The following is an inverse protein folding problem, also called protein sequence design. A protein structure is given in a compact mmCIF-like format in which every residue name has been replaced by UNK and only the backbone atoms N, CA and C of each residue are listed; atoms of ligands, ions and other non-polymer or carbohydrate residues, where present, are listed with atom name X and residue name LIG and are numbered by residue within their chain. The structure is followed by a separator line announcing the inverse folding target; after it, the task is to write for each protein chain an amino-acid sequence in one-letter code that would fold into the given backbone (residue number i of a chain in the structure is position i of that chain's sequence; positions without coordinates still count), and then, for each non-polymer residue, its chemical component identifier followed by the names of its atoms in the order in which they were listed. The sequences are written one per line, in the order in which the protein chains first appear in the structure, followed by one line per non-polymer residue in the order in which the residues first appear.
data_IF_457397996153
#
_entry.id   IF_457397996153
#
_cell.length_a   1.000
_cell.length_b   1.000
_cell.length_c   1.000
_cell.angle_alpha   90.00
_cell.angle_beta   90.00
_cell.angle_gamma   90.00
#
_symmetry.space_group_name_H-M   'P 1'
#
loop_
_entity.id
_entity.type
_entity.pdbx_description
1 polymer ?
#
# COMPACT_ATOMS: atom_id res chain seq x y z
N UNK A 1 7.42 4.76 23.55
CA UNK A 1 6.10 4.80 23.68
C UNK A 1 5.77 3.41 23.09
N UNK A 2 4.42 2.60 23.13
CA UNK A 2 4.87 0.98 22.46
C UNK A 2 3.86 2.04 21.35
N UNK A 3 2.98 2.38 21.02
CA UNK A 3 1.90 3.07 19.91
C UNK A 3 2.78 3.23 18.76
N UNK A 4 4.05 4.29 18.99
CA UNK A 4 5.15 4.69 18.05
C UNK A 4 6.12 3.60 17.41
N UNK A 5 6.61 2.55 18.32
CA UNK A 5 7.32 1.32 17.81
C UNK A 5 5.85 0.04 16.99
N UNK A 6 5.15 0.35 17.47
CA UNK A 6 4.07 -0.78 16.74
C UNK A 6 3.50 0.23 15.06
N UNK A 7 3.11 1.20 15.33
CA UNK A 7 3.02 1.94 14.28
C UNK A 7 4.31 2.39 13.21
N UNK A 8 5.43 2.54 13.55
CA UNK A 8 6.44 2.39 12.73
C UNK A 8 6.97 1.33 12.03
N UNK A 9 7.24 0.55 12.41
CA UNK A 9 7.05 -1.36 12.35
C UNK A 9 5.53 -1.86 11.43
N UNK A 10 4.38 -1.08 11.83
CA UNK A 10 3.33 -1.47 10.60
C UNK A 10 3.69 -0.18 9.48
N UNK A 11 4.13 0.38 9.85
CA UNK A 11 3.92 1.44 8.39
C UNK A 11 5.20 0.95 7.52
N UNK A 12 6.33 0.10 8.02
CA UNK A 12 7.66 0.09 7.24
C UNK A 12 6.95 -1.39 6.31
N UNK A 13 6.29 -3.06 7.10
CA UNK A 13 5.49 -3.52 6.71
C UNK A 13 4.30 -3.44 5.30
N UNK A 14 3.69 -2.71 5.91
CA UNK A 14 2.73 -2.41 4.96
C UNK A 14 3.04 -1.44 3.70
N UNK A 15 4.14 -0.62 3.74
CA UNK A 15 4.76 0.07 3.01
C UNK A 15 5.59 -1.12 1.91
N UNK A 16 6.37 -2.02 2.35
CA UNK A 16 7.21 -3.05 1.05
C UNK A 16 6.23 -3.58 0.37
N UNK A 17 4.97 -3.37 0.61
CA UNK A 17 3.64 -4.31 -0.50
C UNK A 17 3.39 -2.84 -1.60
N UNK A 18 2.69 -2.12 -1.02
CA UNK A 18 1.99 -1.14 -1.94
C UNK A 18 2.89 -0.08 -2.43
N UNK A 19 4.07 0.68 -1.74
CA UNK A 19 5.05 1.07 -2.40
C UNK A 19 5.66 0.82 -3.98
N UNK A 20 5.41 -0.65 -4.17
CA UNK A 20 5.84 -0.96 -5.45
C UNK A 20 4.60 -0.87 -6.40
N UNK A 21 3.75 -0.69 -5.88
CA UNK A 21 2.63 -0.47 -6.94
C UNK A 21 2.53 0.66 -8.36
N UNK A 22 2.88 1.59 -7.69
CA UNK A 22 3.11 3.22 -8.25
C UNK A 22 3.94 2.51 -9.12
N UNK A 23 5.05 1.68 -9.02
CA UNK A 23 5.94 1.53 -10.40
C UNK A 23 5.82 0.50 -11.07
N UNK A 24 5.63 -0.60 -10.56
CA UNK A 24 5.35 -2.02 -11.42
C UNK A 24 3.92 -1.70 -12.19
N UNK A 25 2.95 -1.14 -11.95
CA UNK A 25 1.70 -1.30 -12.93
C UNK A 25 2.30 -0.25 -13.96
N UNK A 26 2.69 0.87 -14.15
CA UNK A 26 3.23 1.83 -15.14
C UNK A 26 3.76 0.91 -16.20
N UNK A 27 5.26 -0.37 -15.43
CA UNK A 27 6.12 -0.71 -16.19
C UNK A 27 5.39 -1.73 -16.66
N UNK A 28 4.45 -2.95 -15.98
CA UNK A 28 3.30 -3.81 -16.61
C UNK A 28 2.76 -3.31 -17.67
N UNK A 29 1.73 -1.94 -18.30
CA UNK A 29 1.59 -1.33 -18.84
C UNK A 29 1.79 -1.37 -19.85
N UNK A 30 3.22 -0.77 -20.04
CA UNK A 30 3.91 -0.12 -21.02
C UNK A 30 4.74 -1.12 -21.53
N UNK A 31 5.51 -2.18 -20.67
CA UNK A 31 6.22 -3.49 -21.00
C UNK A 31 5.18 -4.67 -21.68
N UNK A 32 4.55 -5.27 -20.65
CA UNK A 32 3.76 -6.50 -21.05
C UNK A 32 2.04 -6.22 -21.98
N UNK A 33 1.77 -5.22 -21.74
CA UNK A 33 0.82 -4.47 -22.56
C UNK A 33 1.48 -3.72 -23.97
N UNK A 34 2.09 -3.60 -24.07
CA UNK A 34 2.93 -2.97 -25.33
C UNK A 34 2.28 -0.75 -25.34
N UNK A 35 1.79 -0.78 -24.29
CA UNK A 35 1.10 0.79 -23.84
C UNK A 35 2.16 1.68 -24.17
N UNK A 36 1.28 2.94 -24.30
CA UNK A 36 2.15 4.19 -24.05
C UNK A 36 2.14 4.73 -22.66
N UNK A 37 3.47 5.25 -22.28
CA UNK A 37 3.58 6.04 -20.87
C UNK A 37 2.38 7.04 -20.69
N UNK A 38 1.63 7.32 -21.87
CA UNK A 38 0.72 8.62 -21.50
C UNK A 38 -0.81 7.68 -21.03
N UNK A 39 -0.94 6.87 -21.75
CA UNK A 39 -2.07 5.79 -21.63
C UNK A 39 -2.03 5.07 -19.98
N UNK A 40 -0.65 4.74 -19.30
CA UNK A 40 -0.29 4.26 -18.48
C UNK A 40 -0.75 4.94 -17.38
N UNK A 41 -0.52 6.78 -17.44
CA UNK A 41 -0.42 7.38 -16.72
C UNK A 41 -1.80 8.06 -16.37
N UNK A 42 -2.90 8.18 -17.81
CA UNK A 42 -4.09 7.92 -16.84
C UNK A 42 -5.08 6.69 -16.36
N UNK A 43 -4.52 5.26 -16.76
CA UNK A 43 -5.17 4.48 -15.74
C UNK A 43 -4.35 4.84 -14.38
N UNK A 44 -3.61 5.34 -14.20
CA UNK A 44 -3.44 5.38 -13.03
C UNK A 44 -3.55 6.86 -12.08
N UNK A 45 -3.85 7.45 -12.29
CA UNK A 45 -4.82 9.53 -12.19
C UNK A 45 -5.92 9.02 -11.41
N UNK A 46 -6.71 7.99 -11.25
CA UNK A 46 -7.82 7.94 -10.49
C UNK A 46 -7.38 7.05 -9.17
N UNK A 47 -6.28 6.82 -8.83
CA UNK A 47 -5.89 6.71 -7.76
C UNK A 47 -5.36 8.29 -6.68
N UNK A 48 -5.02 9.03 -7.50
CA UNK A 48 -4.94 10.28 -6.95
C UNK A 48 -5.85 11.09 -6.26
N UNK A 49 -7.03 10.75 -7.38
CA UNK A 49 -8.20 11.53 -7.35
C UNK A 49 -9.60 11.30 -5.91
N UNK A 50 -8.97 9.81 -6.05
CA UNK A 50 -9.73 8.97 -4.85
C UNK A 50 -9.28 8.92 -3.48
N UNK A 51 -7.93 8.97 -3.71
CA UNK A 51 -7.32 9.28 -2.26
C UNK A 51 -7.30 10.32 -1.88
N UNK A 52 -7.92 11.88 -2.68
CA UNK A 52 -8.27 13.22 -1.80
C UNK A 52 -9.42 12.76 -1.62
N UNK A 53 -10.63 12.16 -1.99
CA UNK A 53 -11.75 11.94 -1.49
C UNK A 53 -11.85 11.48 0.12
N UNK A 54 -10.87 10.29 0.10
CA UNK A 54 -10.99 9.41 1.24
C UNK A 54 -10.54 10.29 2.82
N UNK A 55 -9.34 11.42 2.35
CA UNK A 55 -9.33 11.73 3.08
C UNK A 55 -10.78 12.64 4.08
N UNK A 56 -11.52 12.73 3.84
CA UNK A 56 -12.91 13.33 4.22
C UNK A 56 -13.65 12.15 4.59
N UNK A 57 -13.23 10.88 4.77
CA UNK A 57 -13.66 9.37 5.38
C UNK A 57 -13.15 9.13 6.16
N UNK A 58 -11.77 9.49 6.37
CA UNK A 58 -11.02 9.15 7.53
C UNK A 58 -11.09 9.28 8.87
N UNK A 59 -11.96 10.73 9.21
CA UNK A 59 -12.01 10.52 10.66
C UNK A 59 -13.34 9.65 10.86
N UNK A 60 -14.48 9.70 10.01
CA UNK A 60 -15.60 9.36 10.14
C UNK A 60 -15.46 7.58 10.48
N UNK A 61 -14.73 6.97 9.63
CA UNK A 61 -14.20 5.43 9.96
C UNK A 61 -13.12 5.37 10.90
N UNK A 62 -12.62 5.97 11.58
CA UNK A 62 -11.40 6.15 12.69
C UNK A 62 -12.60 6.12 14.03
N UNK A 63 -13.72 6.86 13.69
CA UNK A 63 -14.45 7.51 15.46
C UNK A 63 -15.16 5.87 14.94
N UNK A 64 -16.09 5.67 14.27
CA UNK A 64 -16.83 4.26 14.32
C UNK A 64 -15.84 3.32 14.72
N UNK A 65 -14.99 2.62 13.87
CA UNK A 65 -14.33 1.40 13.76
C UNK A 65 -13.45 1.54 14.84
N UNK A 66 -12.69 2.27 15.08
CA UNK A 66 -11.49 2.43 15.97
C UNK A 66 -9.79 2.24 15.06
N UNK A 67 -8.67 2.64 15.62
CA UNK A 67 -7.50 2.53 15.02
C UNK A 67 -6.91 0.98 14.42
N UNK A 68 -7.32 0.07 15.58
CA UNK A 68 -6.60 -1.43 15.11
C UNK A 68 -7.66 -2.02 14.18
N UNK A 69 -8.88 -2.16 14.24
CA UNK A 69 -9.72 -2.27 13.51
C UNK A 69 -9.71 -1.99 12.02
N UNK A 70 -9.79 -0.50 11.73
CA UNK A 70 -9.73 -0.22 10.48
C UNK A 70 -7.85 -0.19 9.79
N UNK A 71 -6.90 -0.39 10.54
CA UNK A 71 -5.57 -0.72 10.20
C UNK A 71 -5.66 -1.98 9.52
N UNK A 72 -6.22 -2.56 10.48
CA UNK A 72 -6.16 -4.24 9.86
C UNK A 72 -7.05 -4.51 9.22
N UNK A 73 -7.81 -4.28 8.77
CA UNK A 73 -9.27 -4.52 8.13
C UNK A 73 -8.55 -4.00 6.39
N UNK A 74 -8.00 -2.92 6.66
CA UNK A 74 -7.74 -1.92 5.67
C UNK A 74 -6.43 -2.27 4.90
N UNK A 75 -5.52 -3.10 5.58
CA UNK A 75 -4.72 -3.80 4.60
C UNK A 75 -4.98 -5.18 3.80
N UNK A 76 -6.00 -5.88 4.85
CA UNK A 76 -6.19 -7.05 4.14
C UNK A 76 -6.81 -6.73 2.65
N UNK A 77 -7.57 -5.81 2.73
CA UNK A 77 -8.31 -4.95 1.61
C UNK A 77 -7.02 -4.46 0.19
N UNK A 78 -6.04 -3.83 0.90
CA UNK A 78 -5.51 -3.24 0.01
C UNK A 78 -4.44 -4.41 -0.67
N UNK A 79 -4.06 -5.87 0.42
CA UNK A 79 -3.36 -6.46 -0.16
C UNK A 79 -4.26 -7.15 -1.30
N UNK A 80 -5.18 -7.23 -0.86
CA UNK A 80 -6.05 -8.34 -1.75
C UNK A 80 -6.62 -7.44 -3.48
N UNK A 81 -6.37 -6.17 -3.30
CA UNK A 81 -6.79 -5.60 -4.28
C UNK A 81 -5.14 -5.53 -4.83
N UNK A 82 -3.85 -5.29 -4.47
CA UNK A 82 -2.78 -5.62 -5.18
C UNK A 82 -2.80 -6.75 -5.83
N UNK A 83 -3.27 -8.40 -5.08
CA UNK A 83 -3.20 -9.43 -5.70
C UNK A 83 -4.08 -9.75 -6.51
N UNK A 84 -5.59 -8.69 -7.04
CA UNK A 84 -6.25 -8.48 -8.17
C UNK A 84 -5.67 -7.75 -9.40
N UNK A 85 -4.67 -7.17 -9.17
CA UNK A 85 -3.70 -6.37 -9.92
C UNK A 85 -2.98 -7.26 -11.02
N UNK A 86 -2.64 -8.49 -10.34
CA UNK A 86 -2.17 -10.08 -11.38
C UNK A 86 -3.50 -10.77 -11.66
N UNK A 87 -4.42 -10.41 -11.60
CA UNK A 87 -5.48 -11.36 -12.37
C UNK A 87 -5.78 -11.35 -13.75
N UNK A 88 -5.75 -9.85 -14.25
CA UNK A 88 -6.18 -9.63 -15.51
C UNK A 88 -4.80 -10.42 -16.64
N UNK A 89 -5.41 -10.93 -17.85
CA UNK A 89 -4.71 -11.74 -18.67
C UNK A 89 -4.06 -10.83 -19.86
N UNK A 90 -3.21 -10.76 -20.63
CA UNK A 90 -2.83 -10.21 -21.57
C UNK A 90 -3.75 -9.70 -22.91
N UNK A 91 -4.59 -10.85 -23.03
CA UNK A 91 -5.67 -10.14 -23.78
C UNK A 91 -6.90 -9.55 -23.33
N UNK A 92 -6.89 -9.14 -21.84
CA UNK A 92 -7.41 -8.25 -21.15
C UNK A 92 -7.50 -6.90 -21.33
N UNK A 93 -8.80 -6.59 -21.39
CA UNK A 93 -9.18 -4.74 -21.58
C UNK A 93 -8.26 -4.36 -20.45
N UNK A 94 -7.19 -3.32 -20.65
CA UNK A 94 -6.64 -2.98 -19.78
C UNK A 94 -7.07 -2.00 -18.51
N UNK A 95 -8.31 -1.28 -19.32
CA UNK A 95 -9.33 -0.70 -18.19
C UNK A 95 -9.82 -1.46 -17.08
N UNK A 96 -9.69 -2.70 -16.82
CA UNK A 96 -9.83 -3.13 -15.73
C UNK A 96 -8.99 -2.74 -14.93
N UNK A 97 -7.96 -2.38 -14.70
CA UNK A 97 -7.16 -1.36 -14.27
C UNK A 97 -7.37 -0.53 -12.95
N UNK A 98 -8.45 0.73 -14.14
CA UNK A 98 -8.95 1.34 -13.45
C UNK A 98 -10.26 1.66 -12.02
N UNK A 99 -10.96 0.56 -11.98
CA UNK A 99 -11.30 0.38 -10.87
C UNK A 99 -10.81 -0.26 -9.61
N UNK A 100 -9.92 -0.92 -10.09
CA UNK A 100 -8.91 -1.68 -8.48
C UNK A 100 -7.77 -0.66 -8.34
N UNK A 101 -7.36 0.54 -8.92
CA UNK A 101 -6.82 1.04 -8.58
C UNK A 101 -7.01 3.07 -8.25
N UNK A 102 -8.28 2.65 -8.86
CA UNK A 102 -9.44 3.93 -7.77
C UNK A 102 -9.87 3.68 -6.45
N UNK A 103 -10.10 2.32 -6.11
CA UNK A 103 -10.65 1.47 -4.67
C UNK A 103 -9.01 1.65 -3.90
N UNK A 104 -7.80 1.22 -4.64
CA UNK A 104 -7.04 1.17 -4.16
C UNK A 104 -6.22 2.44 -3.32
N UNK A 105 -6.22 2.89 -4.10
CA UNK A 105 -5.91 4.47 -3.87
C UNK A 105 -6.56 5.35 -2.65
N UNK A 106 -8.21 5.10 -2.24
CA UNK A 106 -8.81 5.25 -1.19
C UNK A 106 -8.83 4.61 -0.12
N UNK A 107 -8.00 3.30 0.02
CA UNK A 107 -7.97 2.57 0.83
C UNK A 107 -6.66 2.74 1.41
N UNK A 108 -5.59 3.17 0.30
CA UNK A 108 -4.24 3.67 0.81
C UNK A 108 -4.03 4.88 1.37
N UNK A 109 -4.70 6.07 1.13
CA UNK A 109 -5.11 7.10 1.88
C UNK A 109 -5.37 6.97 3.29
N UNK A 110 -6.62 6.14 3.67
CA UNK A 110 -7.43 5.65 5.09
C UNK A 110 -5.88 5.28 5.82
N UNK A 111 -4.92 4.59 4.59
CA UNK A 111 -4.05 3.38 5.61
C UNK A 111 -3.06 4.47 6.16
N UNK A 112 -2.51 5.59 5.07
CA UNK A 112 -1.84 6.61 5.09
C UNK A 112 -2.01 7.72 6.42
N UNK A 113 -2.68 8.17 6.52
CA UNK A 113 -3.42 9.14 7.81
C UNK A 113 -3.33 8.36 8.79
N UNK A 114 -4.57 7.44 8.58
CA UNK A 114 -4.94 6.43 10.22
C UNK A 114 -2.81 5.97 10.90
N UNK A 115 -2.46 5.33 10.00
CA UNK A 115 -0.98 5.62 10.50
C UNK A 115 0.17 6.55 10.93
N UNK A 116 -0.17 7.56 10.69
CA UNK A 116 0.46 9.10 11.09
C UNK A 116 -0.30 9.08 11.99
N UNK A 117 -1.16 9.22 12.30
CA UNK A 117 -1.99 9.31 13.34
C UNK A 117 -1.43 8.72 14.69
N UNK A 118 -2.28 7.73 14.83
CA UNK A 118 -1.71 7.00 15.88
C UNK A 118 -0.46 6.41 15.88
N UNK A 119 0.65 6.41 15.13
CA UNK A 119 2.23 6.67 15.51
C UNK A 119 2.52 7.79 16.70
N UNK A 120 1.52 9.09 16.24
CA UNK A 120 2.37 10.19 17.11
C UNK A 120 1.39 10.09 18.17
N UNK A 121 0.43 9.50 18.56
CA UNK A 121 -1.11 9.88 19.27
C UNK A 121 -0.56 9.96 21.23
N UNK A 122 0.54 9.23 21.46
CA UNK A 122 0.97 8.76 22.77
C UNK A 122 2.02 9.87 22.93
N UNK A 123 2.85 10.49 22.02
CA UNK A 123 3.52 11.44 22.49
C UNK A 123 3.46 12.34 22.83
N UNK A 124 4.49 13.14 23.69
CA UNK A 124 4.61 14.41 24.73
C UNK A 124 4.50 15.48 23.74
N UNK A 125 4.23 17.05 24.20
CA UNK A 125 4.28 18.07 23.46
C UNK A 125 5.62 18.37 22.73
N UNK A 126 6.45 17.81 23.81
CA UNK A 126 8.16 18.27 23.50
C UNK A 126 8.70 17.36 22.39
N UNK A 127 8.29 16.16 22.47
CA UNK A 127 8.57 15.17 21.26
C UNK A 127 7.91 14.85 20.25
N UNK A 128 6.88 15.80 19.78
CA UNK A 128 6.21 15.48 18.44
C UNK A 128 6.74 15.81 17.65
N UNK A 129 7.61 17.21 17.43
CA UNK A 129 8.61 17.26 16.60
C UNK A 129 9.59 16.27 16.18
N UNK A 130 10.40 15.88 16.71
CA UNK A 130 11.21 14.98 16.67
C UNK A 130 10.41 13.33 16.30
N UNK A 131 9.12 12.97 16.32
CA UNK A 131 8.40 12.28 16.58
C UNK A 131 8.32 12.23 14.76
N UNK A 132 7.80 12.86 14.33
CA UNK A 132 7.35 13.72 13.32
C UNK A 132 8.29 13.39 11.79
N UNK A 133 9.51 13.68 12.88
CA UNK A 133 11.08 13.64 11.80
C UNK A 133 11.22 12.22 11.60
N UNK A 134 10.64 11.39 12.48
CA UNK A 134 10.87 9.77 12.41
C UNK A 134 10.52 9.32 11.87
N UNK A 135 9.08 9.47 11.52
CA UNK A 135 8.02 8.90 10.94
C UNK A 135 8.32 9.22 9.56
N UNK A 136 8.38 10.58 9.54
CA UNK A 136 9.00 10.91 7.76
C UNK A 136 10.22 10.09 7.04
N UNK A 137 10.84 9.47 8.12
CA UNK A 137 12.57 9.21 7.48
C UNK A 137 11.79 7.61 7.49
N UNK A 138 10.90 7.54 8.81
CA UNK A 138 10.43 5.78 8.51
C UNK A 138 10.09 5.46 7.01
N UNK A 139 9.17 6.32 6.65
CA UNK A 139 7.90 6.70 5.52
C UNK A 139 9.08 6.66 4.48
N UNK A 140 9.95 6.83 3.91
CA UNK A 140 10.82 7.17 3.03
C UNK A 140 11.58 5.99 2.82
N UNK A 141 12.53 5.46 3.70
CA UNK A 141 13.09 4.51 4.00
C UNK A 141 11.69 3.31 3.50
N UNK A 142 10.43 3.34 4.20
CA UNK A 142 9.40 2.10 3.68
C UNK A 142 9.38 2.35 2.15
N UNK A 143 9.05 3.31 1.59
CA UNK A 143 8.95 3.55 0.15
C UNK A 143 10.12 2.93 -0.55
N UNK A 144 11.35 3.28 -0.38
CA UNK A 144 12.56 2.98 -0.85
C UNK A 144 12.50 1.33 -1.06
N UNK A 145 12.77 1.01 0.40
CA UNK A 145 12.77 -0.52 0.49
C UNK A 145 11.67 -0.97 -0.52
N UNK A 146 10.40 -0.75 -0.38
CA UNK A 146 8.89 -1.39 -0.71
C UNK A 146 9.29 -1.33 -2.32
N UNK A 147 9.75 -0.38 -3.03
CA UNK A 147 10.08 -0.51 -4.90
C UNK A 147 11.39 -1.05 -5.17
N UNK A 148 12.31 -1.43 -4.36
CA UNK A 148 13.40 -2.10 -4.49
C UNK A 148 13.16 -3.49 -4.21
N UNK A 149 12.21 -4.00 -3.20
CA UNK A 149 11.52 -5.69 -2.49
C UNK A 149 11.00 -5.82 -4.26
N UNK A 150 10.03 -4.85 -4.51
CA UNK A 150 9.32 -5.15 -5.80
C UNK A 150 9.91 -5.32 -7.07
N UNK A 151 11.09 -4.59 -7.21
CA UNK A 151 12.02 -4.84 -7.97
C UNK A 151 12.80 -5.78 -7.75
N UNK A 152 13.32 -6.74 -7.50
CA UNK A 152 13.70 -7.82 -6.73
C UNK A 152 12.92 -9.19 -7.41
N UNK A 153 11.32 -8.70 -6.58
CA UNK A 153 10.54 -10.38 -6.84
C UNK A 153 10.16 -10.21 -8.44
N UNK A 154 10.39 -9.06 -9.01
CA UNK A 154 10.00 -9.13 -10.24
C UNK A 154 10.96 -9.78 -11.40
N UNK A 155 12.62 -9.12 -10.82
CA UNK A 155 13.83 -9.78 -11.82
C UNK A 155 14.04 -11.91 -11.54
N UNK A 156 13.54 -11.74 -10.52
CA UNK A 156 13.77 -13.07 -9.46
C UNK A 156 12.78 -13.87 -10.80
N UNK A 157 11.76 -13.53 -10.87
CA UNK A 157 10.71 -14.25 -11.33
C UNK A 157 10.85 -14.10 -13.49
N UNK A 158 11.27 -12.65 -13.90
CA UNK A 158 11.68 -12.97 -15.12
C UNK A 158 12.89 -14.05 -15.46
N UNK A 159 13.51 -14.28 -14.44
CA UNK A 159 14.87 -14.58 -14.68
C UNK A 159 15.03 -16.60 -14.40
N UNK A 160 13.41 -16.80 -14.01
CA UNK A 160 13.03 -18.38 -13.96
C UNK A 160 11.92 -18.40 -14.88
N UNK A 161 12.07 -17.61 -15.51
CA UNK A 161 10.60 -17.76 -17.11
C UNK A 161 11.73 -17.58 -18.30
N UNK A 162 12.94 -17.11 -17.97
CA UNK A 162 13.76 -17.24 -19.63
C UNK A 162 14.28 -19.14 -20.48
N UNK A 163 13.36 -19.49 -18.94
CA UNK A 163 13.65 -21.03 -19.31
C UNK A 163 12.56 -21.48 -20.35
N UNK A 164 11.42 -20.62 -20.17
CA UNK A 164 10.15 -21.02 -20.95
C UNK A 164 9.64 -19.79 -21.88
N UNK A 165 9.75 -19.86 -23.04
CA UNK A 165 9.52 -19.01 -24.01
C UNK A 165 8.45 -18.07 -23.90
N UNK A 166 7.70 -17.69 -23.27
CA UNK A 166 6.28 -16.89 -22.93
C UNK A 166 6.24 -15.98 -22.04
N UNK A 167 6.97 -14.57 -21.59
CA UNK A 167 5.44 -13.61 -20.92
C UNK A 167 6.10 -13.38 -19.58
N UNK A 168 7.29 -12.05 -19.99
CA UNK A 168 7.08 -11.23 -19.02
C UNK A 168 5.77 -10.89 -18.33
N UNK A 169 4.66 -10.95 -18.82
CA UNK A 169 3.48 -10.62 -18.05
C UNK A 169 3.07 -11.48 -16.64
N UNK A 170 3.53 -12.92 -16.92
CA UNK A 170 3.33 -13.69 -16.09
C UNK A 170 4.48 -13.37 -14.99
N UNK A 171 5.37 -12.35 -15.18
CA UNK A 171 6.50 -12.36 -14.12
C UNK A 171 5.96 -10.83 -13.30
N UNK A 172 4.50 -10.08 -13.94
CA UNK A 172 4.50 -9.22 -13.15
C UNK A 172 3.37 -9.55 -12.38
N UNK A 173 2.52 -10.60 -12.91
CA UNK A 173 1.40 -11.55 -12.15
C UNK A 173 1.96 -11.93 -11.00
N UNK A 174 2.83 -13.06 -11.29
CA UNK A 174 3.38 -13.59 -9.98
C UNK A 174 3.96 -12.42 -8.98
N UNK A 175 4.42 -11.16 -9.22
CA UNK A 175 5.00 -10.33 -8.71
C UNK A 175 4.61 -9.57 -8.05
N UNK A 176 2.87 -8.96 -8.43
CA UNK A 176 1.80 -8.65 -7.70
C UNK A 176 0.79 -9.36 -6.50
N UNK A 177 1.07 -10.77 -6.93
CA UNK A 177 0.82 -11.61 -6.66
C UNK A 177 1.52 -12.16 -4.83
N UNK A 178 2.77 -12.28 -5.10
CA UNK A 178 4.06 -12.14 -4.08
C UNK A 178 3.84 -11.32 -2.91
N UNK A 179 3.37 -9.52 -3.85
CA UNK A 179 3.72 -8.38 -3.18
C UNK A 179 2.16 -8.39 -2.44
N UNK A 180 1.26 -9.00 -2.97
CA UNK A 180 -0.09 -8.71 -2.59
C UNK A 180 -0.05 -9.87 -1.42
N UNK A 181 0.32 -10.70 -1.08
CA UNK A 181 0.14 -11.67 -0.15
C UNK A 181 1.19 -11.16 0.93
N UNK A 182 2.53 -10.74 0.63
CA UNK A 182 3.10 -9.96 1.66
C UNK A 182 2.40 -8.73 2.51
N UNK A 183 1.89 -8.45 1.70
CA UNK A 183 1.14 -7.06 2.23
C UNK A 183 -0.58 -7.70 3.02
N UNK A 184 -0.64 -8.92 2.71
CA UNK A 184 -1.62 -9.14 3.53
C UNK A 184 -1.12 -9.59 4.96
N UNK A 185 0.11 -10.24 4.74
CA UNK A 185 0.75 -10.87 6.05
C UNK A 185 1.72 -9.67 7.00
N UNK A 186 1.61 -8.53 6.47
CA UNK A 186 1.97 -7.49 7.15
C UNK A 186 0.25 -7.09 8.02
N UNK A 187 -0.51 -7.22 7.77
CA UNK A 187 -1.78 -6.44 8.33
C UNK A 187 -1.77 -7.47 9.21
N UNK A 188 -0.97 -8.81 10.13
CA UNK A 188 -0.99 -9.15 11.13
C UNK A 188 -0.26 -8.51 12.47
N UNK A 189 0.51 -7.50 11.78
CA UNK A 189 1.60 -6.33 12.96
C UNK A 189 0.27 -5.60 13.78
N UNK A 190 -0.79 -5.37 12.60
CA UNK A 190 -1.63 -4.63 13.44
C UNK A 190 -2.02 -5.40 14.87
N UNK A 191 -2.30 -6.75 15.05
CA UNK A 191 -2.70 -7.30 16.01
C UNK A 191 -2.09 -6.91 17.60
N UNK A 192 -0.77 -6.22 17.68
CA UNK A 192 -0.05 -6.05 18.69
C UNK A 192 -0.72 -4.72 18.88
N UNK A 193 -1.33 -3.80 18.45
CA UNK A 193 -2.31 -2.68 19.21
C UNK A 193 -3.69 -3.31 19.73
N UNK A 194 -3.48 -2.11 20.79
CA UNK A 194 -4.82 -2.46 21.74
C UNK A 194 -5.63 -1.78 21.09
N UNK A 195 -7.15 -2.33 21.73
CA UNK A 195 -8.44 -1.57 21.24
C UNK A 195 -8.47 0.28 21.65
N UNK A 196 -7.67 0.10 22.76
CA UNK A 196 -7.87 1.67 23.50
C UNK A 196 -6.97 2.33 22.72
N UNK A 197 -5.65 2.04 22.12
CA UNK A 197 -4.68 2.79 21.50
C UNK A 197 -5.66 3.83 20.28
N UNK A 198 -5.34 4.76 20.43
CA UNK A 198 -5.50 6.19 20.06
C UNK A 198 -7.14 6.50 19.90
N UNK A 199 -7.53 6.31 21.50
CA UNK A 199 -8.94 6.70 21.95
C UNK A 199 -8.74 8.52 22.17
N UNK A 200 -7.74 8.75 22.52
CA UNK A 200 -7.49 10.30 22.75
C UNK A 200 -7.67 11.01 21.32
N UNK A 201 -7.55 10.30 20.35
CA UNK A 201 -7.54 11.19 19.00
C UNK A 201 -8.90 11.00 18.25
N UNK A 202 -9.78 10.31 19.08
CA UNK A 202 -11.45 9.64 18.76
C UNK A 202 -12.24 10.96 19.05
N UNK A 203 -12.35 11.67 20.43
CA UNK A 203 -12.82 12.41 21.23
C UNK A 203 -12.72 13.87 20.67
N UNK A 204 -12.32 14.29 19.68
CA UNK A 204 -12.56 15.67 19.04
C UNK A 204 -13.24 15.75 17.49
#
# INVERSE_FOLDING_TARGET
VRTFRVGILGNLATRLGISAVPLLLPLMIQIAYKQSAVTSGWIIAPMALTAMFAKSYVIKILNKFGYKKTLMVNTFIIGTLICCLGIPDVNSSIYWFIPIIAILGFFNSIQFTSMNSISIADLRNFQTSSGNSLVSVNQQLAVGFGIAFGLIVLKFYESSQELIQHETHNAFRLTFLSVGILTILSGFVFRKFHVSDGQNLRSK
#
